data_IF_692344618092
#
_entry.id   IF_692344618092
#
_cell.length_a   1.000
_cell.length_b   1.000
_cell.length_c   1.000
_cell.angle_alpha   90.00
_cell.angle_beta   90.00
_cell.angle_gamma   90.00
#
_symmetry.space_group_name_H-M   'P 1'
#
loop_
_entity.id
_entity.type
_entity.pdbx_description
1 polymer ?
#
# COMPACT_ATOMS: atom_id res chain seq x y z
N UNK A 1 3.36 16.02 33.99
CA UNK A 1 1.96 16.14 34.09
C UNK A 1 1.47 15.14 32.96
N UNK A 2 0.06 14.84 32.81
CA UNK A 2 0.01 13.80 31.33
C UNK A 2 -1.51 14.22 31.61
N UNK A 3 -1.68 15.37 29.88
CA UNK A 3 -2.73 15.41 30.08
C UNK A 3 -3.68 14.58 29.01
N UNK A 4 -4.83 13.99 29.63
CA UNK A 4 -5.63 13.18 28.96
C UNK A 4 -6.55 13.48 27.93
N UNK A 5 -6.43 13.38 26.43
CA UNK A 5 -7.23 14.10 25.35
C UNK A 5 -8.48 12.63 25.34
N UNK A 6 -9.34 12.71 25.85
CA UNK A 6 -10.74 12.22 26.21
C UNK A 6 -11.54 12.64 24.39
N UNK A 7 -12.03 11.02 23.79
CA UNK A 7 -12.80 11.11 22.95
C UNK A 7 -13.86 12.05 22.70
N UNK A 8 -14.32 12.10 21.48
CA UNK A 8 -16.06 11.77 20.90
C UNK A 8 -15.89 11.02 19.72
N UNK A 9 -16.62 9.33 19.78
CA UNK A 9 -17.15 9.05 18.51
C UNK A 9 -18.78 8.72 19.03
N UNK A 10 -18.91 9.28 17.76
CA UNK A 10 -20.79 9.26 17.29
C UNK A 10 -21.34 7.99 17.34
N UNK A 11 -21.30 7.51 18.04
CA UNK A 11 -22.45 6.19 17.08
C UNK A 11 -24.10 7.05 17.33
N UNK A 12 -24.96 6.80 16.63
CA UNK A 12 -25.88 7.14 16.27
C UNK A 12 -27.07 5.83 16.04
N UNK A 13 -27.86 5.21 16.90
CA UNK A 13 -28.96 3.92 16.60
C UNK A 13 -30.16 4.60 17.43
N UNK A 14 -31.18 4.45 17.01
CA UNK A 14 -32.58 4.85 17.76
C UNK A 14 -32.45 5.19 18.46
N UNK A 15 -33.92 5.47 19.19
CA UNK A 15 -35.48 4.69 18.62
C UNK A 15 -36.83 6.04 18.40
N UNK A 16 -37.74 5.64 18.05
CA UNK A 16 -39.30 6.55 18.36
C UNK A 16 -40.02 5.49 17.58
N UNK A 17 -41.23 5.44 18.33
CA UNK A 17 -42.40 4.42 17.87
C UNK A 17 -43.86 5.09 17.09
N UNK A 18 -44.49 4.28 16.85
CA UNK A 18 -45.89 4.59 16.72
C UNK A 18 -46.46 5.68 15.91
N UNK A 19 -47.82 5.64 15.48
CA UNK A 19 -49.28 4.48 15.00
C UNK A 19 -49.93 4.72 14.23
N UNK A 20 -50.49 3.82 13.52
CA UNK A 20 -52.02 3.32 13.59
C UNK A 20 -52.66 2.87 11.71
N UNK A 21 -52.95 1.38 12.04
CA UNK A 21 -53.76 0.80 11.17
C UNK A 21 -53.98 0.13 10.08
N UNK A 22 -54.15 -0.83 9.94
CA UNK A 22 -54.82 -1.40 8.79
C UNK A 22 -56.42 -1.25 7.94
N UNK A 23 -56.85 -1.80 6.87
CA UNK A 23 -56.89 -3.12 7.02
C UNK A 23 -56.59 -4.01 5.28
N UNK A 24 -57.06 -5.20 4.99
CA UNK A 24 -57.05 -6.54 4.98
C UNK A 24 -57.20 -7.61 4.06
N UNK A 25 -56.94 -8.94 4.00
CA UNK A 25 -56.80 -10.14 3.13
C UNK A 25 -56.57 -10.98 3.52
N UNK A 26 -57.17 -12.59 3.73
CA UNK A 26 -57.01 -13.71 4.07
C UNK A 26 -56.27 -14.43 3.70
N UNK A 27 -55.49 -15.28 3.50
CA UNK A 27 -56.12 -17.02 3.66
C UNK A 27 -55.60 -18.06 4.73
N UNK A 28 -56.26 -19.14 4.71
CA UNK A 28 -56.23 -19.90 5.97
C UNK A 28 -55.07 -21.36 6.00
N UNK A 29 -54.70 -21.89 7.15
CA UNK A 29 -54.66 -23.43 7.32
C UNK A 29 -53.36 -23.19 8.52
N UNK A 30 -54.31 -23.50 10.04
CA UNK A 30 -54.31 -25.22 10.65
C UNK A 30 -53.20 -26.25 10.32
N UNK A 31 -52.41 -26.89 11.26
CA UNK A 31 -52.89 -26.67 12.76
C UNK A 31 -51.06 -27.23 13.17
N UNK A 32 -50.88 -27.15 14.93
CA UNK A 32 -51.97 -26.81 15.86
C UNK A 32 -51.27 -27.88 17.46
N UNK A 33 -51.09 -27.62 18.55
CA UNK A 33 -51.15 -27.99 19.84
C UNK A 33 -49.52 -28.19 20.26
N UNK A 34 -48.57 -27.78 21.39
CA UNK A 34 -49.01 -28.25 22.69
C UNK A 34 -48.60 -30.06 23.16
N UNK A 35 -48.04 -30.55 23.99
CA UNK A 35 -47.92 -29.88 25.27
C UNK A 35 -46.69 -30.53 25.97
N UNK A 36 -46.17 -30.14 27.11
CA UNK A 36 -45.29 -30.48 28.52
C UNK A 36 -44.62 -31.98 28.29
N UNK A 37 -43.02 -31.32 28.82
CA UNK A 37 -43.13 -32.16 30.25
C UNK A 37 -41.55 -31.80 30.49
N UNK A 38 -41.69 -31.23 32.07
CA UNK A 38 -40.74 -31.16 33.18
C UNK A 38 -40.90 -32.88 33.85
N UNK A 39 -39.57 -33.24 34.04
CA UNK A 39 -39.37 -33.41 35.15
C UNK A 39 -37.94 -34.59 35.61
N UNK A 40 -37.19 -34.76 36.24
CA UNK A 40 -36.41 -35.16 37.07
C UNK A 40 -35.13 -35.96 36.59
N UNK A 41 -34.17 -35.62 37.52
CA UNK A 41 -33.02 -36.84 37.59
C UNK A 41 -32.31 -37.66 37.17
N UNK A 42 -30.88 -37.37 36.63
CA UNK A 42 -29.96 -38.16 36.61
C UNK A 42 -28.85 -37.90 37.35
N UNK A 43 -28.59 -38.86 37.57
CA UNK A 43 -27.65 -39.21 39.20
C UNK A 43 -25.61 -38.95 38.39
N UNK A 44 -24.99 -38.53 39.29
CA UNK A 44 -23.51 -38.21 39.28
C UNK A 44 -23.06 -39.60 39.52
N UNK A 45 -21.72 -39.85 39.25
CA UNK A 45 -20.54 -39.10 38.65
C UNK A 45 -19.66 -40.12 37.94
N UNK A 46 -19.00 -39.33 36.69
CA UNK A 46 -17.74 -39.70 36.40
C UNK A 46 -16.71 -39.06 35.43
N UNK A 47 -15.84 -38.83 35.62
CA UNK A 47 -15.10 -37.84 33.98
C UNK A 47 -14.13 -39.67 33.64
N UNK A 48 -14.06 -39.03 32.73
CA UNK A 48 -12.07 -38.39 31.71
C UNK A 48 -12.22 -38.23 30.36
N UNK A 49 -11.80 -36.78 30.91
CA UNK A 49 -10.68 -36.11 29.48
C UNK A 49 -11.56 -35.87 28.31
N UNK A 50 -11.72 -35.55 27.58
CA UNK A 50 -11.87 -34.75 26.04
C UNK A 50 -11.16 -34.00 25.98
N UNK A 51 -9.93 -34.28 25.05
CA UNK A 51 -8.78 -32.93 24.80
C UNK A 51 -9.56 -31.80 23.95
N UNK A 52 -9.05 -30.69 24.05
CA UNK A 52 -9.88 -29.67 23.28
C UNK A 52 -9.65 -29.79 21.89
N UNK A 53 -10.07 -29.33 20.91
CA UNK A 53 -9.77 -29.78 19.70
C UNK A 53 -8.94 -28.60 19.75
N UNK A 54 -7.18 -28.69 18.87
CA UNK A 54 -6.53 -27.67 18.56
C UNK A 54 -7.26 -26.86 17.55
N UNK A 55 -7.05 -25.50 17.66
CA UNK A 55 -7.50 -24.59 16.02
C UNK A 55 -6.69 -25.32 14.96
N UNK A 56 -7.48 -25.55 13.82
CA UNK A 56 -7.07 -25.66 12.78
C UNK A 56 -5.72 -25.03 12.14
N UNK A 57 -4.86 -25.60 11.33
CA UNK A 57 -3.92 -24.49 11.01
C UNK A 57 -4.45 -23.55 10.46
N UNK A 58 -3.58 -22.29 10.14
CA UNK A 58 -3.83 -21.30 9.79
C UNK A 58 -3.07 -21.61 8.15
N UNK A 59 -4.22 -21.80 7.35
CA UNK A 59 -3.69 -21.61 5.79
C UNK A 59 -2.58 -20.97 5.74
N UNK A 60 -1.42 -21.00 5.73
CA UNK A 60 -0.22 -19.63 5.58
C UNK A 60 -0.49 -19.66 3.96
N UNK A 61 -0.89 -18.37 3.92
CA UNK A 61 -1.41 -17.63 2.35
C UNK A 61 0.20 -17.10 2.04
N UNK A 62 0.79 -17.72 1.17
CA UNK A 62 1.44 -17.53 0.20
C UNK A 62 1.60 -17.09 -1.40
N UNK A 63 1.55 -15.74 -1.55
CA UNK A 63 1.80 -15.35 -3.04
C UNK A 63 2.91 -14.59 -3.77
N UNK A 64 3.75 -14.82 -4.91
CA UNK A 64 4.46 -14.18 -5.06
C UNK A 64 4.31 -14.43 -6.64
N UNK A 65 4.26 -13.17 -7.37
CA UNK A 65 4.17 -12.87 -8.77
C UNK A 65 5.65 -12.99 -9.61
N UNK A 66 5.66 -13.53 -10.72
CA UNK A 66 6.59 -13.35 -11.89
C UNK A 66 6.98 -12.09 -12.38
N UNK A 67 6.74 -10.94 -11.33
CA UNK A 67 7.42 -10.07 -12.13
C UNK A 67 8.78 -9.88 -13.10
N UNK A 68 9.08 -9.53 -13.88
CA UNK A 68 10.52 -9.15 -14.85
C UNK A 68 11.37 -7.80 -13.49
N UNK A 69 12.29 -8.34 -12.93
CA UNK A 69 13.30 -7.70 -12.51
C UNK A 69 14.39 -7.19 -13.58
N UNK A 70 14.55 -5.21 -13.68
CA UNK A 70 14.82 -4.56 -14.46
C UNK A 70 16.02 -3.34 -13.51
N UNK A 71 17.45 -3.43 -13.88
CA UNK A 71 18.14 -2.66 -13.23
C UNK A 71 17.75 -1.53 -13.34
N UNK A 72 17.90 -0.36 -12.74
CA UNK A 72 18.15 0.71 -13.37
C UNK A 72 19.52 1.07 -13.83
N UNK A 73 21.05 0.62 -13.27
CA UNK A 73 21.85 0.96 -13.69
C UNK A 73 22.08 0.09 -14.77
N UNK A 74 23.32 0.25 -15.65
CA UNK A 74 24.15 1.83 -15.39
C UNK A 74 23.24 3.52 -15.95
N UNK A 75 22.74 3.57 -16.66
CA UNK A 75 21.56 4.62 -17.51
C UNK A 75 21.41 5.51 -16.41
N UNK A 76 20.46 4.89 -15.11
CA UNK A 76 19.48 6.09 -14.63
C UNK A 76 19.71 5.63 -13.25
N UNK A 77 20.99 6.51 -12.34
CA UNK A 77 21.17 6.80 -11.34
C UNK A 77 20.50 6.73 -10.11
N UNK A 78 19.59 7.59 -10.46
CA UNK A 78 17.86 7.90 -9.71
C UNK A 78 16.86 7.89 -10.38
N UNK A 79 17.14 6.40 -11.43
CA UNK A 79 15.86 6.31 -12.21
C UNK A 79 14.78 4.99 -11.18
N UNK A 80 14.64 4.92 -10.12
CA UNK A 80 14.23 3.84 -9.34
C UNK A 80 12.40 4.01 -9.52
N UNK A 81 12.21 5.31 -9.30
CA UNK A 81 10.76 5.21 -10.30
C UNK A 81 9.85 4.76 -11.20
N UNK A 82 11.04 4.87 -12.25
CA UNK A 82 10.37 5.00 -13.82
C UNK A 82 10.96 3.47 -14.15
N UNK A 83 12.04 2.79 -13.58
CA UNK A 83 12.68 1.66 -13.09
C UNK A 83 11.36 0.01 -12.89
N UNK A 84 11.03 0.80 -11.82
CA UNK A 84 10.10 -0.24 -10.84
C UNK A 84 8.75 0.23 -11.93
N UNK A 85 8.25 1.02 -12.12
CA UNK A 85 6.86 1.31 -13.64
C UNK A 85 7.36 0.28 -14.66
N UNK A 86 8.71 0.19 -15.31
CA UNK A 86 8.66 -0.27 -16.52
C UNK A 86 8.53 -2.03 -15.88
N UNK A 87 8.84 -2.40 -14.78
CA UNK A 87 8.62 -3.84 -14.16
C UNK A 87 7.17 -3.97 -14.24
N UNK A 88 6.40 -3.20 -13.40
CA UNK A 88 4.90 -3.36 -13.51
C UNK A 88 4.23 -3.44 -14.86
N UNK A 89 4.33 -2.59 -15.41
CA UNK A 89 3.84 -2.15 -17.11
C UNK A 89 4.51 -3.58 -18.33
N UNK A 90 5.25 -3.89 -17.89
CA UNK A 90 5.93 -5.10 -19.09
C UNK A 90 5.55 -6.37 -18.14
N UNK A 91 4.86 -6.82 -16.92
CA UNK A 91 4.26 -7.28 -16.12
C UNK A 91 2.76 -7.63 -16.74
N UNK A 92 2.49 -6.27 -17.02
CA UNK A 92 0.84 -5.88 -17.18
C UNK A 92 0.98 -6.37 -19.07
N UNK A 93 2.02 -6.40 -19.74
CA UNK A 93 2.04 -6.88 -20.85
C UNK A 93 2.44 -5.85 -22.03
N UNK A 94 2.82 -4.70 -21.67
CA UNK A 94 3.04 -3.72 -22.25
C UNK A 94 4.70 -2.97 -22.49
N UNK A 95 4.71 -3.31 -24.00
CA UNK A 95 6.16 -3.71 -24.34
C UNK A 95 6.55 -2.15 -24.32
N UNK A 96 7.07 -1.62 -22.85
CA UNK A 96 8.27 -0.54 -22.49
C UNK A 96 9.27 -0.44 -21.88
N UNK A 97 10.00 0.44 -22.19
CA UNK A 97 11.25 0.28 -21.24
C UNK A 97 11.80 1.40 -20.15
N UNK A 98 12.42 1.01 -19.56
CA UNK A 98 12.99 2.16 -18.53
C UNK A 98 13.32 3.57 -19.29
N UNK A 99 13.87 3.61 -20.22
CA UNK A 99 14.37 4.72 -20.75
C UNK A 99 13.23 5.61 -21.29
N UNK A 100 12.84 5.02 -22.08
CA UNK A 100 11.26 5.21 -22.70
C UNK A 100 10.44 6.08 -21.39
N UNK A 101 10.42 5.38 -20.69
CA UNK A 101 9.56 6.07 -19.19
C UNK A 101 10.80 7.29 -18.74
N UNK A 102 12.16 7.06 -18.48
CA UNK A 102 12.44 8.09 -17.80
C UNK A 102 12.78 9.69 -19.15
N UNK A 103 12.28 9.49 -20.30
CA UNK A 103 11.93 10.72 -20.86
C UNK A 103 10.85 10.89 -21.32
N UNK A 104 9.83 10.35 -20.97
CA UNK A 104 8.19 10.63 -20.91
C UNK A 104 7.90 10.88 -19.11
N UNK A 105 8.73 10.93 -18.37
CA UNK A 105 8.21 11.34 -17.26
C UNK A 105 8.37 12.92 -17.04
N UNK A 106 6.99 13.71 -16.57
CA UNK A 106 7.25 15.18 -16.11
C UNK A 106 8.74 15.07 -15.11
N UNK A 107 9.06 16.58 -15.81
CA UNK A 107 10.18 17.27 -14.50
C UNK A 107 9.75 18.26 -14.15
N UNK A 108 10.37 18.29 -13.11
CA UNK A 108 10.18 20.00 -12.39
C UNK A 108 12.07 20.37 -12.50
N UNK A 109 12.10 21.23 -13.41
CA UNK A 109 13.04 21.73 -14.32
C UNK A 109 13.83 23.33 -13.07
N UNK A 110 12.79 23.35 -12.02
CA UNK A 110 13.68 24.23 -10.95
C UNK A 110 14.85 24.17 -10.79
N UNK A 111 15.87 24.90 -10.73
CA UNK A 111 17.94 24.45 -10.46
C UNK A 111 17.83 24.63 -8.94
N UNK A 112 18.77 23.72 -8.60
CA UNK A 112 19.54 23.17 -7.42
C UNK A 112 20.59 24.51 -7.40
N UNK A 113 19.77 25.05 -5.90
CA UNK A 113 20.84 25.86 -5.41
C UNK A 113 21.24 25.69 -3.98
N UNK A 114 22.43 25.73 -3.69
CA UNK A 114 22.79 25.47 -2.44
C UNK A 114 23.86 26.56 -1.70
N UNK A 115 23.66 26.45 -0.25
CA UNK A 115 24.39 27.33 0.38
C UNK A 115 26.00 26.82 0.87
N UNK A 116 26.91 28.27 0.99
CA UNK A 116 28.37 27.38 1.07
C UNK A 116 28.77 26.21 2.02
N UNK A 117 28.14 25.98 2.73
CA UNK A 117 28.20 24.99 3.76
C UNK A 117 27.46 23.74 2.94
N UNK A 118 27.14 23.64 1.68
CA UNK A 118 26.31 22.32 1.09
C UNK A 118 24.71 22.03 1.60
N UNK A 119 23.84 22.95 2.11
CA UNK A 119 22.54 23.03 2.46
C UNK A 119 21.76 22.93 1.90
N UNK A 120 20.61 22.32 0.96
CA UNK A 120 19.83 22.61 -0.06
C UNK A 120 19.00 23.71 -0.40
N UNK A 121 18.83 25.10 -0.59
CA UNK A 121 18.67 25.96 -0.16
C UNK A 121 16.99 26.46 -1.37
N UNK A 122 17.61 25.95 -2.16
CA UNK A 122 16.07 25.40 -3.45
C UNK A 122 16.13 24.60 -4.28
N UNK A 123 15.34 23.90 -4.70
CA UNK A 123 15.31 23.04 -5.62
C UNK A 123 13.63 22.58 -6.22
N UNK A 124 13.27 21.69 -7.31
CA UNK A 124 12.25 20.93 -7.59
C UNK A 124 11.12 20.53 -6.38
N UNK A 125 9.85 20.57 -6.86
CA UNK A 125 8.89 19.89 -5.76
C UNK A 125 8.63 18.36 -6.56
N UNK A 126 8.65 17.35 -5.63
CA UNK A 126 8.47 16.15 -6.30
C UNK A 126 7.41 15.58 -6.66
N UNK A 127 6.61 15.94 -6.27
CA UNK A 127 5.25 16.40 -6.30
C UNK A 127 4.39 17.42 -7.97
N UNK A 128 5.19 18.11 -8.63
CA UNK A 128 5.20 18.50 -9.92
C UNK A 128 6.03 17.86 -11.06
N UNK A 129 6.96 17.21 -10.49
CA UNK A 129 7.45 16.10 -11.81
C UNK A 129 9.31 15.95 -11.20
N UNK A 130 9.90 14.84 -12.14
CA UNK A 130 11.22 14.74 -11.74
C UNK A 130 12.20 15.78 -11.53
N UNK A 131 12.59 15.58 -10.20
CA UNK A 131 13.43 16.73 -10.05
C UNK A 131 15.11 16.46 -9.93
N UNK A 132 15.71 17.52 -11.43
CA UNK A 132 16.87 17.44 -11.56
C UNK A 132 16.81 16.31 -12.45
N UNK A 133 18.45 15.68 -12.50
CA UNK A 133 18.91 15.28 -13.58
C UNK A 133 18.62 12.75 -12.98
N UNK A 134 17.64 12.35 -13.28
CA UNK A 134 17.74 10.86 -13.39
C UNK A 134 18.72 10.07 -13.97
N UNK A 135 19.40 10.65 -14.82
CA UNK A 135 20.76 9.73 -15.45
C UNK A 135 22.35 9.82 -14.23
N UNK A 136 21.93 10.74 -13.67
CA UNK A 136 22.81 11.36 -12.61
C UNK A 136 24.27 11.55 -12.94
N UNK A 137 24.26 12.30 -14.00
CA UNK A 137 25.16 13.05 -14.88
C UNK A 137 25.48 14.36 -13.78
N UNK A 138 24.38 14.90 -13.91
CA UNK A 138 24.58 15.89 -12.59
C UNK A 138 23.18 15.66 -11.11
N UNK A 139 23.47 16.71 -9.95
CA UNK A 139 22.32 15.67 -9.07
C UNK A 139 20.63 15.80 -9.25
N UNK A 140 20.68 14.94 -8.95
CA UNK A 140 19.10 14.10 -9.35
C UNK A 140 18.84 13.85 -8.02
N UNK A 141 17.25 13.71 -7.74
CA UNK A 141 16.68 13.18 -6.46
C UNK A 141 15.23 12.32 -6.95
N UNK A 142 14.63 12.59 -7.11
CA UNK A 142 13.33 11.71 -7.33
C UNK A 142 12.15 12.47 -7.86
N UNK A 143 10.68 11.35 -8.01
CA UNK A 143 9.42 11.52 -8.52
C UNK A 143 8.70 10.90 -7.11
N UNK A 144 7.61 12.06 -7.24
CA UNK A 144 6.76 11.24 -6.15
C UNK A 144 5.20 10.51 -7.11
N UNK A 145 4.49 10.13 -6.24
CA UNK A 145 3.25 9.32 -7.13
C UNK A 145 2.52 9.97 -8.26
N UNK A 146 2.39 10.89 -8.06
CA UNK A 146 1.24 12.21 -8.96
C UNK A 146 2.04 12.26 -10.10
N UNK A 147 3.33 12.21 -10.45
CA UNK A 147 3.45 12.59 -11.88
C UNK A 147 3.59 10.59 -12.36
N UNK A 148 4.40 9.99 -11.80
CA UNK A 148 4.52 8.61 -12.03
C UNK A 148 2.74 7.68 -12.20
N UNK A 149 2.14 8.09 -11.00
CA UNK A 149 0.72 7.87 -11.99
C UNK A 149 -0.08 8.73 -13.29
N UNK A 150 0.11 9.84 -13.39
CA UNK A 150 -0.36 10.42 -15.23
C UNK A 150 0.84 9.74 -15.86
N UNK A 151 2.12 9.24 -15.79
CA UNK A 151 2.77 8.57 -16.50
C UNK A 151 2.45 6.96 -16.78
N UNK A 152 1.99 6.19 -15.56
CA UNK A 152 1.38 5.13 -15.57
C UNK A 152 -0.20 4.95 -16.20
N UNK A 153 -1.16 5.96 -16.51
CA UNK A 153 -2.18 5.97 -16.83
C UNK A 153 -2.21 6.25 -18.43
N UNK A 154 -1.47 6.63 -18.57
CA UNK A 154 -1.12 6.94 -20.61
C UNK A 154 -0.75 5.48 -20.75
N UNK A 155 -0.22 4.36 -20.14
CA UNK A 155 0.01 2.68 -20.63
C UNK A 155 -1.81 2.14 -20.30
N UNK A 156 -2.04 2.24 -19.35
CA UNK A 156 -2.91 1.54 -18.28
C UNK A 156 -4.41 2.53 -18.16
N UNK A 157 -4.79 2.65 -19.30
CA UNK A 157 -6.00 4.14 -18.86
C UNK A 157 -7.34 2.86 -18.14
N UNK A 158 -7.61 3.87 -17.36
CA UNK A 158 -8.79 3.62 -16.02
C UNK A 158 -8.86 2.25 -15.39
N UNK A 159 -7.35 1.67 -15.48
CA UNK A 159 -6.72 0.32 -14.83
C UNK A 159 -5.38 0.70 -13.49
N UNK A 160 -4.77 2.30 -13.72
CA UNK A 160 -4.19 2.77 -12.74
C UNK A 160 -4.75 3.22 -11.71
N UNK A 161 -4.32 2.32 -10.25
CA UNK A 161 -4.90 2.63 -8.82
C UNK A 161 -3.43 3.31 -8.15
N UNK A 162 -4.44 4.57 -7.25
CA UNK A 162 -3.26 5.19 -5.96
C UNK A 162 -3.71 4.44 -4.96
N UNK A 163 -2.72 3.65 -4.47
CA UNK A 163 -3.36 3.25 -2.81
C UNK A 163 -2.31 4.69 -1.86
N UNK A 164 -1.63 5.67 -1.98
CA UNK A 164 -0.86 6.41 -0.85
C UNK A 164 -2.41 6.49 -0.14
N UNK A 165 -1.53 6.24 0.99
CA UNK A 165 -2.79 6.28 2.74
C UNK A 165 -3.69 5.06 2.69
N UNK A 166 -3.58 4.41 1.94
CA UNK A 166 -4.48 2.95 2.04
C UNK A 166 -3.88 2.42 3.42
N UNK A 167 -4.59 1.15 3.74
CA UNK A 167 -3.95 0.17 4.54
C UNK A 167 -3.06 -0.61 4.28
N UNK A 168 -2.11 -1.32 4.52
CA UNK A 168 -1.30 -2.38 3.78
C UNK A 168 -2.12 -3.76 3.34
N UNK A 169 -3.45 -3.68 4.12
CA UNK A 169 -4.18 -4.61 3.73
C UNK A 169 -4.73 -4.65 2.18
N UNK A 170 -5.07 -3.26 1.28
CA UNK A 170 -5.57 -2.78 0.56
C UNK A 170 -4.22 -3.28 -0.80
N UNK A 171 -3.05 -2.98 -0.50
CA UNK A 171 -1.92 -3.30 -0.66
C UNK A 171 -1.66 -5.03 -1.26
N UNK A 172 -1.85 -5.28 -0.37
CA UNK A 172 -1.69 -7.02 -0.14
C UNK A 172 -2.96 -7.44 -1.36
N UNK A 173 -4.02 -7.09 -0.84
CA UNK A 173 -5.38 -6.84 -1.91
C UNK A 173 -4.45 -6.92 -3.88
N UNK A 174 -4.31 -6.50 -3.62
CA UNK A 174 -3.88 -5.69 -5.15
C UNK A 174 -2.54 -7.40 -5.74
N UNK A 175 -1.92 -7.55 -4.50
CA UNK A 175 -0.77 -8.58 -5.00
C UNK A 175 -1.43 -9.86 -5.04
N UNK A 176 -2.85 -10.31 -4.13
CA UNK A 176 -3.46 -11.31 -4.58
C UNK A 176 -4.89 -11.28 -5.70
N UNK A 177 -4.79 -9.99 -6.43
CA UNK A 177 -5.15 -9.47 -7.87
C UNK A 177 -4.25 -9.74 -9.06
N UNK A 178 -3.09 -10.54 -8.81
CA UNK A 178 -2.19 -10.34 -9.75
C UNK A 178 -1.93 -9.22 -10.32
N UNK A 179 -1.73 -8.06 -9.10
CA UNK A 179 -1.41 -6.90 -9.36
C UNK A 179 -0.24 -6.43 -8.38
N UNK A 180 1.13 -6.72 -9.84
CA UNK A 180 2.38 -5.66 -8.15
C UNK A 180 2.30 -4.22 -8.41
N UNK A 181 2.52 -3.63 -7.14
CA UNK A 181 2.40 -2.70 -6.50
C UNK A 181 3.91 -1.49 -6.29
N UNK A 182 4.05 -0.85 -7.16
CA UNK A 182 5.43 0.58 -6.63
C UNK A 182 5.22 1.19 -5.58
N UNK A 183 6.20 1.19 -4.91
CA UNK A 183 6.24 1.60 -3.24
C UNK A 183 7.50 2.65 -3.29
N UNK A 184 6.94 3.31 -2.39
CA UNK A 184 8.29 4.61 -1.97
C UNK A 184 8.45 3.70 -0.58
N UNK A 185 9.94 3.94 -0.49
CA UNK A 185 10.68 3.37 0.77
C UNK A 185 12.04 3.88 0.62
N UNK A 186 13.26 3.88 1.46
CA UNK A 186 14.78 4.49 1.86
C UNK A 186 14.99 3.19 1.10
N UNK A 187 16.57 3.68 0.39
CA UNK A 187 17.15 2.51 0.45
C UNK A 187 18.02 1.33 0.85
N UNK A 188 17.54 1.33 2.61
CA UNK A 188 17.54 0.25 3.14
C UNK A 188 16.40 -0.26 3.94
N UNK A 189 15.39 0.29 3.46
CA UNK A 189 14.07 -0.14 3.77
C UNK A 189 13.51 0.18 5.14
N UNK A 190 13.95 1.19 5.62
CA UNK A 190 13.68 1.82 7.28
C UNK A 190 12.94 3.04 7.17
N UNK A 191 12.51 3.48 8.29
CA UNK A 191 11.86 4.89 8.30
C UNK A 191 13.01 5.56 8.28
N UNK A 192 13.11 6.67 7.55
CA UNK A 192 14.38 7.77 7.13
C UNK A 192 14.69 8.28 8.29
N UNK A 193 15.98 8.47 8.82
CA UNK A 193 16.26 8.95 10.39
C UNK A 193 17.01 10.60 9.35
N UNK A 194 17.47 10.34 8.36
CA UNK A 194 17.50 12.07 7.70
C UNK A 194 16.36 12.71 6.99
N UNK A 195 16.05 13.82 7.17
CA UNK A 195 15.25 14.73 6.31
C UNK A 195 15.81 16.24 5.62
N UNK A 196 16.05 16.32 4.44
CA UNK A 196 16.42 17.75 3.78
C UNK A 196 15.49 18.43 3.99
N UNK A 197 15.69 19.85 3.69
CA UNK A 197 14.74 20.43 3.45
C UNK A 197 14.81 21.86 2.81
N UNK A 198 14.48 22.11 1.58
CA UNK A 198 14.40 23.42 0.52
C UNK A 198 13.45 24.08 0.18
N UNK A 199 13.45 24.99 -0.73
CA UNK A 199 12.24 26.14 -0.97
C UNK A 199 12.06 25.43 -2.11
N UNK A 200 10.81 25.65 -2.49
CA UNK A 200 10.06 25.51 -4.02
C UNK A 200 9.12 27.07 -4.19
N UNK A 201 9.18 27.49 -4.55
CA UNK A 201 8.47 29.24 -4.36
C UNK A 201 8.33 29.80 -2.84
N UNK A 202 7.24 29.73 -2.74
CA UNK A 202 7.10 30.07 -1.11
C UNK A 202 6.37 28.44 -0.44
N UNK A 203 6.67 27.52 -1.11
CA UNK A 203 6.57 26.23 -0.60
C UNK A 203 7.85 25.54 0.16
N UNK A 204 7.56 25.15 1.43
CA UNK A 204 8.62 24.34 1.75
C UNK A 204 8.79 22.75 1.22
N UNK A 205 9.74 22.32 1.19
CA UNK A 205 9.64 20.75 0.79
C UNK A 205 10.76 20.06 1.81
N UNK A 206 10.14 18.66 2.13
CA UNK A 206 10.74 18.38 3.51
C UNK A 206 10.34 16.96 2.89
N UNK A 207 11.74 16.05 2.84
CA UNK A 207 12.10 15.04 2.16
C UNK A 207 13.79 14.09 2.60
N UNK A 208 13.55 12.70 2.82
CA UNK A 208 14.79 11.88 2.71
C UNK A 208 15.41 11.89 1.74
N UNK A 209 16.69 12.15 1.38
CA UNK A 209 17.68 12.16 0.19
C UNK A 209 17.64 10.43 -0.29
N UNK A 210 17.66 9.51 0.68
CA UNK A 210 17.75 8.13 0.62
C UNK A 210 16.99 8.09 0.28
N UNK A 211 15.56 8.24 -0.43
CA UNK A 211 13.97 8.18 -1.18
C UNK A 211 14.50 6.78 -2.18
N UNK A 212 13.90 5.91 -2.03
CA UNK A 212 13.86 4.90 -3.39
C UNK A 212 12.68 4.21 -3.26
N UNK A 213 12.13 3.75 -4.14
CA UNK A 213 11.31 2.83 -4.85
C UNK A 213 11.30 1.79 -5.97
N UNK A 214 10.45 0.55 -5.32
CA UNK A 214 10.88 -0.87 -5.60
C UNK A 214 9.47 -1.09 -6.05
N UNK A 215 9.88 -2.42 -6.47
CA UNK A 215 8.34 -2.80 -6.85
C UNK A 215 7.78 -4.13 -5.83
N UNK A 216 6.51 -4.30 -4.94
CA UNK A 216 6.07 -5.37 -4.40
C UNK A 216 5.82 -6.64 -5.56
N UNK A 217 6.16 -7.36 -5.41
CA UNK A 217 5.24 -8.89 -6.11
C UNK A 217 4.86 -9.95 -5.16
N UNK A 218 4.76 -9.67 -3.81
CA UNK A 218 4.51 -10.78 -2.90
C UNK A 218 4.48 -10.68 -1.85
N UNK A 219 4.21 -12.04 -0.94
CA UNK A 219 4.34 -11.98 0.35
C UNK A 219 3.84 -13.18 1.33
N UNK A 220 4.39 -13.61 1.78
CA UNK A 220 4.51 -15.17 2.99
C UNK A 220 4.42 -14.89 4.93
N UNK A 221 3.86 -15.02 5.44
CA UNK A 221 3.96 -15.09 6.86
C UNK A 221 4.69 -13.95 7.49
N UNK A 222 4.07 -13.11 7.52
CA UNK A 222 5.09 -11.94 7.86
C UNK A 222 5.72 -11.25 7.26
N UNK A 223 6.79 -11.45 5.93
CA UNK A 223 7.40 -11.23 5.05
C UNK A 223 6.66 -10.88 3.73
N UNK A 224 7.22 -9.90 3.31
CA UNK A 224 7.07 -9.58 1.57
C UNK A 224 8.24 -9.56 0.60
N UNK A 225 7.73 -9.79 -0.31
CA UNK A 225 8.86 -9.84 -1.50
C UNK A 225 8.48 -8.51 -2.81
N UNK A 226 10.55 -8.30 -2.78
CA UNK A 226 10.56 -7.12 -3.55
C UNK A 226 11.13 -7.34 -4.72
N UNK A 227 10.97 -6.89 -6.21
CA UNK A 227 11.93 -6.70 -6.81
C UNK A 227 12.24 -5.50 -6.64
N UNK A 228 14.16 -4.65 -6.59
CA UNK A 228 14.92 -3.79 -6.17
C UNK A 228 15.25 -3.52 -7.71
N UNK A 229 15.58 -2.54 -8.20
CA UNK A 229 15.93 -2.01 -9.39
C UNK A 229 17.32 -1.80 -9.16
N UNK A 230 17.72 -0.77 -7.56
CA UNK A 230 18.93 -0.28 -7.38
C UNK A 230 20.07 -1.65 -7.20
N UNK A 231 19.68 -1.99 -6.58
CA UNK A 231 20.56 -3.68 -5.84
C UNK A 231 20.68 -4.65 -6.87
N UNK A 232 19.29 -5.08 -8.28
CA UNK A 232 19.26 -6.05 -8.35
C UNK A 232 19.13 -7.02 -8.45
N UNK A 233 18.06 -6.90 -6.88
CA UNK A 233 17.67 -8.12 -6.28
C UNK A 233 15.97 -8.56 -7.09
N UNK A 234 15.92 -10.00 -7.22
CA UNK A 234 14.43 -10.48 -7.62
C UNK A 234 14.42 -11.19 -6.37
N UNK A 235 12.59 -10.66 -6.20
CA UNK A 235 12.03 -10.97 -5.09
C UNK A 235 12.96 -11.76 -3.57
N UNK A 236 13.23 -10.00 -3.31
CA UNK A 236 14.32 -10.34 -2.00
C UNK A 236 13.02 -10.20 -1.04
N UNK A 237 13.27 -11.14 -0.11
CA UNK A 237 12.30 -11.46 1.51
C UNK A 237 12.75 -10.08 2.27
N UNK A 238 11.77 -9.99 2.54
CA UNK A 238 11.89 -8.40 3.58
C UNK A 238 10.72 -8.66 4.89
N UNK A 239 10.99 -8.39 5.87
CA UNK A 239 10.06 -8.07 7.13
C UNK A 239 8.55 -7.25 7.00
N UNK A 240 7.46 -7.26 7.03
CA UNK A 240 6.29 -6.80 6.47
C UNK A 240 6.28 -5.36 7.24
N UNK A 241 6.96 -5.41 8.55
CA UNK A 241 7.06 -4.00 9.45
C UNK A 241 8.24 -2.84 8.81
N UNK A 242 8.19 -2.84 7.75
CA UNK A 242 8.42 -1.69 6.58
C UNK A 242 8.21 -1.02 5.96
N UNK A 243 6.75 -1.15 6.24
CA UNK A 243 5.32 -0.22 5.00
C UNK A 243 4.80 0.81 6.12
#
# INVERSE_FOLDING_TARGET
MKKLLILYVLFSILAGCSTKQSPVEKHESNVGHEDIELTKNTKNPTSPNEPLQSPAPSVQEKVILDVPLISQKPELKYGCEVTSLAMVLQYAGIKVNKMQLANSIKKDDTPLSMNKNGDIIQWGDPKEGFVGDITGKTKGYAVYVQPLQELMERYLPNRTVNLTGKDFNDVLAQIKMDKPVVVWTTGDYKVPDRWESWKHGNKQITAPLDLHAVVLIGFENGYIYINDPLSGKKAHKVNQCFC
#
